data_IF_712194426582
#
_entry.id   IF_712194426582
#
_cell.length_a   1.000
_cell.length_b   1.000
_cell.length_c   1.000
_cell.angle_alpha   90.00
_cell.angle_beta   90.00
_cell.angle_gamma   90.00
#
_symmetry.space_group_name_H-M   'P 1'
#
loop_
_entity.id
_entity.type
_entity.pdbx_description
1 polymer ?
#
# COMPACT_ATOMS: atom_id res chain seq x y z
N UNK A 1 -26.97 9.85 6.15
CA UNK A 1 -26.07 10.57 6.52
C UNK A 1 -25.15 10.15 7.10
N UNK A 2 -23.93 10.50 7.00
CA UNK A 2 -22.75 10.12 8.21
C UNK A 2 -23.28 10.83 9.10
N UNK A 3 -24.12 10.28 10.47
CA UNK A 3 -24.08 11.02 11.80
C UNK A 3 -23.27 11.89 12.03
N UNK A 4 -23.16 13.19 12.26
CA UNK A 4 -22.24 14.14 12.53
C UNK A 4 -21.22 13.28 13.90
N UNK A 5 -20.29 12.97 14.15
CA UNK A 5 -19.45 13.08 15.19
C UNK A 5 -19.20 13.78 15.75
N UNK A 6 -19.53 13.45 17.05
CA UNK A 6 -19.98 13.79 18.37
C UNK A 6 -19.17 14.83 18.71
N UNK A 7 -20.21 16.54 18.27
CA UNK A 7 -19.23 17.96 18.19
C UNK A 7 -17.81 17.82 19.51
N UNK A 8 -17.04 17.51 19.27
CA UNK A 8 -16.14 17.51 20.34
C UNK A 8 -15.54 19.14 20.43
N UNK A 9 -15.93 19.37 21.57
CA UNK A 9 -15.69 21.21 21.98
C UNK A 9 -13.98 21.04 22.44
N UNK A 10 -13.73 21.71 21.75
CA UNK A 10 -12.12 22.54 21.93
C UNK A 10 -11.85 23.66 22.24
N UNK A 11 -12.92 24.14 22.73
CA UNK A 11 -13.26 25.81 23.28
C UNK A 11 -12.28 25.81 24.13
N UNK A 12 -11.79 24.79 25.39
CA UNK A 12 -11.11 25.01 26.16
C UNK A 12 -9.84 25.41 26.20
N UNK A 13 -9.05 25.38 24.96
CA UNK A 13 -7.56 24.99 24.26
C UNK A 13 -7.54 26.66 23.93
N UNK A 14 -6.37 27.09 24.88
CA UNK A 14 -5.75 28.10 24.19
C UNK A 14 -5.24 27.87 22.67
N UNK A 15 -4.84 29.50 22.11
CA UNK A 15 -4.81 29.30 20.34
C UNK A 15 -3.23 28.58 19.61
N UNK A 16 -2.70 28.67 21.04
CA UNK A 16 -0.93 27.79 21.16
C UNK A 16 -1.15 26.70 20.82
N UNK A 17 -2.54 25.85 21.81
CA UNK A 17 -2.71 24.64 21.75
C UNK A 17 -2.92 24.39 19.88
N UNK A 18 -4.02 25.06 19.78
CA UNK A 18 -4.95 24.76 19.00
C UNK A 18 -4.11 24.83 17.61
N UNK A 19 -3.02 25.45 17.70
CA UNK A 19 -1.56 25.46 16.52
C UNK A 19 -1.26 24.32 16.47
N UNK A 20 -0.36 23.84 18.02
CA UNK A 20 0.20 22.92 17.79
C UNK A 20 -0.77 21.38 17.45
N UNK A 21 -2.19 21.41 17.67
CA UNK A 21 -2.58 20.26 17.61
C UNK A 21 -3.14 20.46 16.04
N UNK A 22 -3.29 21.44 15.23
CA UNK A 22 -3.23 21.73 13.53
C UNK A 22 -1.93 20.71 13.41
N UNK A 23 -0.91 20.98 13.61
CA UNK A 23 0.57 20.42 13.26
C UNK A 23 0.60 19.07 13.26
N UNK A 24 -0.11 18.84 14.68
CA UNK A 24 -0.36 16.94 14.53
C UNK A 24 -0.91 16.66 13.22
N UNK A 25 -2.20 17.48 13.10
CA UNK A 25 -2.93 17.06 12.01
C UNK A 25 -2.55 17.01 10.87
N UNK A 26 -1.91 18.21 10.07
CA UNK A 26 -1.14 18.24 9.05
C UNK A 26 -0.40 17.69 8.50
N UNK A 27 0.74 16.83 9.38
CA UNK A 27 1.48 16.10 9.34
C UNK A 27 0.93 14.34 9.53
N UNK A 28 -0.29 14.02 10.81
CA UNK A 28 -0.84 13.08 9.92
C UNK A 28 -1.49 12.80 8.57
N UNK A 29 -2.18 13.87 8.05
CA UNK A 29 -2.85 14.23 6.47
C UNK A 29 -1.76 13.46 5.47
N UNK A 30 -0.34 14.32 5.90
CA UNK A 30 0.52 13.91 4.86
C UNK A 30 1.17 12.70 4.89
N UNK A 31 1.05 11.91 6.10
CA UNK A 31 1.06 10.47 5.82
C UNK A 31 0.03 9.48 5.62
N UNK A 32 -0.89 9.83 5.83
CA UNK A 32 -2.09 9.00 4.90
C UNK A 32 -1.61 9.27 3.48
N UNK A 33 -1.60 10.57 3.00
CA UNK A 33 -1.61 10.66 1.59
C UNK A 33 -0.34 10.25 1.13
N UNK A 34 0.89 9.87 1.55
CA UNK A 34 1.93 9.03 1.29
C UNK A 34 1.45 7.57 1.71
N UNK A 35 1.41 7.04 2.35
CA UNK A 35 0.83 5.43 2.49
C UNK A 35 -0.34 5.03 1.78
N UNK A 36 -1.24 6.02 1.08
CA UNK A 36 -2.09 5.77 0.46
C UNK A 36 -1.68 5.24 -1.34
N UNK A 37 -0.41 6.77 -1.30
CA UNK A 37 0.38 6.38 -2.98
C UNK A 37 1.22 4.96 -2.66
N UNK A 38 1.80 4.46 -0.98
CA UNK A 38 2.21 3.86 -1.10
C UNK A 38 1.66 1.60 -1.46
N UNK A 39 0.31 2.03 -0.75
CA UNK A 39 -0.69 1.10 -0.97
C UNK A 39 -0.97 0.74 -2.34
N UNK A 40 -1.06 1.90 -3.41
CA UNK A 40 -1.62 1.77 -4.28
C UNK A 40 -0.67 1.49 -5.59
N UNK A 41 0.84 1.92 -4.85
CA UNK A 41 2.05 1.63 -5.99
C UNK A 41 1.77 -0.23 -5.50
N UNK A 42 1.99 -0.64 -4.48
CA UNK A 42 1.75 -2.19 -3.94
C UNK A 42 0.75 -3.11 -4.81
N UNK A 43 -0.05 -2.40 -4.64
CA UNK A 43 -1.75 -2.96 -5.52
C UNK A 43 -1.13 -3.02 -7.20
N UNK A 44 -0.59 -2.48 -7.37
CA UNK A 44 -0.31 -1.90 -9.25
C UNK A 44 0.81 -3.16 -9.25
N UNK A 45 1.87 -3.10 -8.41
CA UNK A 45 2.70 -4.12 -8.46
C UNK A 45 2.90 -5.72 -8.35
N UNK A 46 1.48 -5.77 -7.45
CA UNK A 46 1.30 -7.01 -7.14
C UNK A 46 0.69 -7.56 -8.76
N UNK A 47 -0.35 -6.78 -9.04
CA UNK A 47 -1.58 -7.15 -10.30
C UNK A 47 -0.48 -7.39 -11.28
N UNK A 48 0.66 -6.57 -11.37
CA UNK A 48 1.69 -6.70 -13.03
C UNK A 48 2.39 -8.17 -12.39
N UNK A 49 2.85 -8.40 -11.08
CA UNK A 49 3.14 -9.72 -10.24
C UNK A 49 2.35 -10.56 -11.07
N UNK A 50 0.66 -10.67 -10.90
CA UNK A 50 0.12 -11.65 -11.39
C UNK A 50 -0.05 -12.06 -12.87
N UNK A 51 -0.34 -10.79 -13.39
CA UNK A 51 0.01 -11.55 -14.96
C UNK A 51 1.39 -11.84 -15.70
N UNK A 52 2.49 -11.18 -15.56
CA UNK A 52 3.47 -11.67 -15.93
C UNK A 52 4.34 -12.80 -15.22
N UNK A 53 4.42 -13.22 -14.59
CA UNK A 53 4.68 -14.47 -13.71
C UNK A 53 3.74 -15.76 -13.44
N UNK A 54 2.31 -15.33 -13.41
CA UNK A 54 1.40 -16.31 -13.60
C UNK A 54 1.99 -17.75 -14.36
N UNK A 55 2.08 -18.84 -14.25
CA UNK A 55 1.95 -20.14 -15.68
C UNK A 55 0.37 -19.66 -15.45
N UNK A 56 0.28 -19.57 -16.93
CA UNK A 56 -1.42 -19.38 -17.32
C UNK A 56 -1.98 -20.93 -17.66
N UNK A 57 -3.37 -21.06 -17.26
CA UNK A 57 -3.49 -22.45 -17.76
C UNK A 57 -3.27 -23.16 -19.00
N UNK A 58 -3.16 -22.17 -19.75
CA UNK A 58 -3.15 -22.51 -21.24
C UNK A 58 -1.43 -22.15 -21.74
N UNK A 59 -0.85 -22.18 -21.07
CA UNK A 59 0.90 -22.58 -21.37
C UNK A 59 1.38 -23.57 -20.93
N UNK A 60 2.63 -23.95 -22.76
CA UNK A 60 3.80 -25.09 -22.04
C UNK A 60 4.55 -24.93 -21.86
N UNK A 61 4.49 -24.80 -20.30
CA UNK A 61 5.42 -24.30 -19.32
C UNK A 61 6.18 -25.31 -19.00
N UNK A 62 7.28 -25.41 -18.70
CA UNK A 62 8.67 -26.53 -18.05
C UNK A 62 8.10 -26.93 -16.64
N UNK A 63 8.40 -27.94 -16.23
CA UNK A 63 8.02 -28.71 -14.74
C UNK A 63 9.13 -28.02 -14.04
N UNK A 64 10.54 -27.77 -14.58
CA UNK A 64 11.18 -27.57 -14.22
C UNK A 64 11.58 -25.73 -14.07
N UNK A 65 10.44 -25.03 -14.23
CA UNK A 65 10.59 -23.47 -13.93
C UNK A 65 9.94 -23.11 -12.99
N UNK A 66 10.44 -21.45 -12.51
CA UNK A 66 9.54 -21.26 -11.19
C UNK A 66 8.49 -20.83 -11.84
N UNK A 67 7.69 -21.05 -11.32
CA UNK A 67 6.01 -20.55 -11.57
C UNK A 67 5.56 -19.22 -11.19
N UNK A 68 6.78 -18.45 -11.07
CA UNK A 68 6.65 -16.90 -11.27
C UNK A 68 7.81 -15.99 -11.78
N UNK A 69 8.84 -16.17 -11.67
CA UNK A 69 10.04 -15.92 -12.53
C UNK A 69 10.25 -16.66 -14.12
N UNK A 70 9.69 -17.70 -13.62
CA UNK A 70 9.92 -18.19 -14.95
C UNK A 70 11.14 -18.94 -14.89
N UNK A 71 11.98 -18.81 -14.30
CA UNK A 71 13.94 -19.15 -14.21
C UNK A 71 13.69 -20.66 -14.07
N UNK A 72 14.82 -21.35 -14.53
CA UNK A 72 14.95 -22.68 -14.45
C UNK A 72 15.08 -22.86 -13.24
N UNK A 73 14.69 -23.86 -12.68
CA UNK A 73 15.18 -24.88 -11.63
C UNK A 73 16.07 -25.53 -11.20
N UNK A 74 16.81 -25.24 -12.16
CA UNK A 74 18.39 -25.65 -11.99
C UNK A 74 19.15 -25.69 -10.62
N UNK A 75 19.81 -26.74 -10.36
CA UNK A 75 21.21 -26.58 -9.56
C UNK A 75 22.04 -25.01 -9.42
N UNK A 76 21.70 -24.42 -8.94
CA UNK A 76 22.18 -22.67 -9.10
C UNK A 76 23.91 -23.05 -9.08
N UNK A 77 24.16 -22.93 -10.23
CA UNK A 77 25.71 -22.42 -10.08
C UNK A 77 26.13 -21.50 -10.02
N UNK A 78 26.47 -21.60 -8.25
CA UNK A 78 27.49 -20.87 -7.75
C UNK A 78 28.84 -20.11 -8.71
#
# INVERSE_FOLDING_TARGET
MPEAIDSINLGFLSDSERELVLDVLRRDEELRLVEEQRVRKLKTELQEVKRKGAKLGSGNYSEHSCGRCQEPLSRLTV
#
